data_IF_078750299684
#
_entry.id   IF_078750299684
#
_cell.length_a   1.000
_cell.length_b   1.000
_cell.length_c   1.000
_cell.angle_alpha   90.00
_cell.angle_beta   90.00
_cell.angle_gamma   90.00
#
_symmetry.space_group_name_H-M   'P 1'
#
loop_
_entity.id
_entity.type
_entity.pdbx_description
1 polymer ?
#
# COMPACT_ATOMS: atom_id res chain seq x y z
N UNK A 1 20.41 -20.62 10.82
CA UNK A 1 19.99 -18.55 11.31
C UNK A 1 19.15 -18.34 11.11
N UNK A 2 18.45 -18.42 12.47
CA UNK A 2 17.47 -17.67 12.75
C UNK A 2 17.39 -16.53 12.37
N UNK A 3 16.48 -15.99 11.73
CA UNK A 3 16.27 -14.72 11.13
C UNK A 3 15.89 -13.48 11.95
N UNK A 4 15.94 -12.09 11.86
CA UNK A 4 15.54 -11.24 13.32
C UNK A 4 13.99 -11.14 12.05
N UNK A 5 13.53 -10.92 13.51
CA UNK A 5 11.86 -11.05 13.42
C UNK A 5 11.45 -9.50 14.08
N UNK A 6 10.95 -9.21 13.65
CA UNK A 6 10.34 -7.28 14.53
C UNK A 6 9.57 -7.38 15.63
N UNK A 7 9.19 -8.42 16.42
CA UNK A 7 9.41 -8.95 17.68
C UNK A 7 10.24 -8.44 18.50
N UNK A 8 11.70 -9.49 17.80
CA UNK A 8 12.85 -9.03 18.22
C UNK A 8 13.47 -7.60 19.15
N UNK A 9 13.24 -7.18 18.04
CA UNK A 9 13.59 -5.24 18.21
C UNK A 9 12.30 -4.84 18.63
N UNK A 10 11.46 -4.79 18.92
CA UNK A 10 10.08 -4.69 19.45
C UNK A 10 10.21 -5.24 21.04
N UNK A 11 11.20 -6.03 21.47
CA UNK A 11 11.31 -6.65 22.84
C UNK A 11 12.53 -6.21 23.27
N UNK A 12 13.52 -5.58 22.63
CA UNK A 12 14.63 -5.32 22.47
C UNK A 12 14.83 -3.62 23.21
N UNK A 13 14.05 -2.49 22.14
CA UNK A 13 13.98 -1.67 21.97
C UNK A 13 12.87 -1.10 22.53
N UNK A 14 11.50 -1.50 22.22
CA UNK A 14 9.83 -0.40 22.37
C UNK A 14 10.40 -0.05 23.89
N UNK A 15 10.72 -0.22 25.01
CA UNK A 15 10.76 0.13 26.50
C UNK A 15 11.63 1.43 26.51
N UNK A 16 12.97 1.37 25.99
CA UNK A 16 13.30 2.96 25.48
C UNK A 16 13.03 3.91 24.86
N UNK A 17 12.23 3.28 23.78
CA UNK A 17 11.44 4.40 22.75
C UNK A 17 10.39 4.82 23.65
N UNK A 18 9.78 4.11 24.27
CA UNK A 18 8.59 4.97 25.47
C UNK A 18 8.78 5.66 26.24
N UNK A 19 10.26 5.61 26.69
CA UNK A 19 10.88 6.94 27.41
C UNK A 19 11.25 8.08 27.16
N UNK A 20 11.47 7.92 25.40
CA UNK A 20 11.36 9.60 24.27
C UNK A 20 10.42 9.80 23.82
N UNK A 21 9.41 9.01 23.96
CA UNK A 21 8.25 9.12 22.63
C UNK A 21 6.63 8.37 22.96
N UNK A 22 5.65 9.40 23.05
CA UNK A 22 4.54 9.43 23.36
C UNK A 22 4.24 8.22 22.15
N UNK A 23 3.39 6.91 22.39
CA UNK A 23 2.64 6.11 21.80
C UNK A 23 0.93 6.05 22.12
N UNK A 24 0.65 6.27 20.94
CA UNK A 24 -0.97 5.98 21.01
C UNK A 24 -1.37 4.82 21.25
N UNK A 25 -2.64 4.33 21.77
CA UNK A 25 -2.77 3.19 22.50
C UNK A 25 -3.25 2.25 20.98
N UNK A 26 -3.33 2.28 20.20
CA UNK A 26 -3.79 1.79 18.86
C UNK A 26 -1.82 0.85 18.54
N UNK A 27 -1.08 2.43 18.73
CA UNK A 27 0.40 1.62 18.61
C UNK A 27 0.69 0.13 20.09
N UNK A 28 0.36 0.96 20.79
CA UNK A 28 0.82 0.26 22.27
C UNK A 28 0.70 -1.60 21.87
N UNK A 29 -1.26 -1.45 21.62
CA UNK A 29 -1.68 -2.65 21.47
C UNK A 29 -1.25 -2.90 20.34
N UNK A 30 -0.91 -2.87 18.82
CA UNK A 30 -0.43 -3.67 18.19
C UNK A 30 1.03 -3.87 18.06
N UNK A 31 1.90 -3.18 19.09
CA UNK A 31 3.40 -3.61 19.71
C UNK A 31 3.31 -4.97 20.52
N UNK A 32 1.94 -4.92 21.37
CA UNK A 32 1.85 -6.25 22.26
C UNK A 32 1.33 -7.28 21.94
N UNK A 33 0.82 -6.74 20.40
CA UNK A 33 0.19 -8.04 19.76
C UNK A 33 1.10 -8.74 18.45
N UNK A 34 2.36 -7.74 18.28
CA UNK A 34 3.71 -8.58 17.35
C UNK A 34 4.50 -9.19 18.66
N UNK A 35 4.40 -8.55 20.22
CA UNK A 35 5.48 -9.19 20.94
C UNK A 35 4.76 -10.70 21.25
N UNK A 36 3.70 -10.53 21.14
CA UNK A 36 2.97 -12.46 21.96
C UNK A 36 2.69 -13.11 20.89
N UNK A 37 3.03 -12.83 19.51
CA UNK A 37 3.18 -13.81 18.30
C UNK A 37 3.85 -14.37 17.85
N UNK A 38 3.41 -16.05 18.77
CA UNK A 38 3.60 -17.18 17.86
C UNK A 38 4.92 -17.64 19.35
N UNK A 39 4.49 -16.85 20.31
CA UNK A 39 5.61 -17.16 21.88
C UNK A 39 4.93 -18.10 22.64
N UNK A 40 3.41 -18.38 22.52
CA UNK A 40 2.90 -19.77 23.61
C UNK A 40 1.83 -18.92 24.60
N UNK A 41 2.02 -17.10 24.10
CA UNK A 41 1.36 -16.11 25.07
C UNK A 41 -0.59 -16.75 24.77
N UNK A 42 -0.34 -16.69 23.32
CA UNK A 42 -1.44 -17.07 23.03
C UNK A 42 -2.17 -18.39 22.90
N UNK A 43 -1.96 -19.63 23.80
CA UNK A 43 -1.71 -20.51 23.25
C UNK A 43 -0.78 -21.15 22.57
N UNK A 44 -0.75 -22.77 22.05
CA UNK A 44 -0.40 -23.51 20.99
C UNK A 44 -1.60 -24.47 20.78
N UNK A 45 -0.79 -24.59 19.41
CA UNK A 45 -1.51 -25.86 18.20
C UNK A 45 -0.63 -26.83 18.05
N UNK A 46 -0.94 -27.93 18.19
CA UNK A 46 -0.70 -29.27 17.72
C UNK A 46 -0.59 -29.91 16.63
N UNK A 47 0.65 -29.48 15.58
CA UNK A 47 0.69 -30.26 14.33
C UNK A 47 1.44 -31.11 14.23
N UNK A 48 0.35 -32.69 13.54
CA UNK A 48 0.90 -33.78 13.74
C UNK A 48 1.15 -33.91 11.73
N UNK A 49 2.16 -34.27 11.54
CA UNK A 49 2.43 -34.52 9.82
C UNK A 49 2.12 -36.07 10.06
N UNK A 50 0.87 -36.50 8.49
CA UNK A 50 0.11 -37.24 8.26
C UNK A 50 1.07 -38.50 7.63
N UNK A 51 2.41 -38.60 7.76
CA UNK A 51 3.55 -39.36 6.70
C UNK A 51 3.88 -40.16 7.94
N UNK A 52 4.73 -39.13 9.01
CA UNK A 52 5.35 -39.72 9.90
C UNK A 52 5.11 -39.55 11.37
N UNK A 53 3.40 -38.89 11.19
CA UNK A 53 3.41 -39.24 12.77
C UNK A 53 3.91 -38.51 13.69
N UNK A 54 5.36 -37.63 13.36
CA UNK A 54 5.46 -36.66 14.09
C UNK A 54 4.81 -35.20 14.63
N UNK A 55 4.77 -34.45 15.72
CA UNK A 55 3.75 -33.52 16.52
C UNK A 55 4.92 -32.18 17.24
N UNK A 56 4.34 -31.14 16.41
CA UNK A 56 5.00 -29.61 16.13
C UNK A 56 3.85 -29.03 17.05
N UNK A 57 4.84 -28.77 17.92
CA UNK A 57 3.50 -27.14 18.84
C UNK A 57 4.15 -25.77 18.51
N UNK A 58 3.19 -25.22 17.68
CA UNK A 58 3.30 -24.05 17.01
C UNK A 58 2.86 -23.38 18.07
N UNK A 59 3.33 -22.14 18.61
CA UNK A 59 2.54 -20.72 18.99
C UNK A 59 1.17 -20.09 18.37
N UNK A 60 -0.03 -19.82 18.69
CA UNK A 60 -0.87 -19.03 18.14
C UNK A 60 -0.71 -17.71 17.43
N UNK A 61 -1.42 -17.51 16.50
CA UNK A 61 -0.92 -16.32 15.62
C UNK A 61 -1.47 -14.90 16.53
N UNK A 62 -0.85 -13.76 16.45
CA UNK A 62 -1.92 -12.50 17.00
C UNK A 62 -2.63 -12.11 16.31
N UNK A 63 -3.15 -12.53 14.90
CA UNK A 63 -4.16 -12.54 13.70
C UNK A 63 -4.09 -10.49 13.39
N UNK A 64 -3.23 -9.81 13.95
CA UNK A 64 -3.11 -8.37 13.63
C UNK A 64 -2.59 -7.90 12.82
N UNK A 65 -3.23 -7.26 12.13
CA UNK A 65 -3.28 -6.82 10.35
C UNK A 65 -1.53 -6.14 10.24
N UNK A 66 -0.92 -5.78 11.32
CA UNK A 66 0.32 -5.35 10.79
C UNK A 66 1.00 -6.31 11.52
N UNK A 67 0.96 -6.99 11.96
CA UNK A 67 2.01 -8.36 12.00
C UNK A 67 2.64 -9.52 10.37
N UNK A 68 3.98 -9.24 10.45
CA UNK A 68 4.36 -9.58 9.16
C UNK A 68 4.16 -11.27 9.16
N UNK A 69 3.75 -11.97 9.60
CA UNK A 69 4.00 -13.28 10.18
C UNK A 69 2.74 -13.81 9.96
N UNK A 70 1.57 -13.15 10.07
CA UNK A 70 0.05 -13.52 10.20
C UNK A 70 -0.62 -13.33 9.18
N UNK A 71 -0.64 -12.49 8.09
CA UNK A 71 -1.16 -12.03 7.32
C UNK A 71 -0.87 -13.20 5.85
N UNK A 72 -0.54 -14.07 5.68
CA UNK A 72 -0.59 -14.75 4.74
C UNK A 72 -1.52 -15.15 4.14
N UNK A 73 -2.32 -16.22 4.84
CA UNK A 73 -3.64 -16.71 4.54
C UNK A 73 -4.61 -15.55 4.07
N UNK A 74 -4.77 -14.82 4.97
CA UNK A 74 -5.76 -13.37 5.10
C UNK A 74 -5.25 -12.31 3.35
N UNK A 75 -4.06 -12.58 3.15
CA UNK A 75 -3.54 -11.76 1.88
C UNK A 75 -4.06 -12.85 0.49
N UNK A 76 -3.97 -14.50 0.98
CA UNK A 76 -3.81 -14.81 -0.60
C UNK A 76 -5.83 -15.21 -0.48
N UNK A 77 -6.79 -15.10 0.46
CA UNK A 77 -7.73 -15.06 0.37
C UNK A 77 -8.60 -14.07 -0.26
N UNK A 78 -7.84 -12.94 -0.18
CA UNK A 78 -8.21 -11.57 -0.59
C UNK A 78 -7.65 -11.25 -2.20
N UNK A 79 -6.91 -11.82 -2.49
CA UNK A 79 -6.43 -12.09 -3.76
C UNK A 79 -7.05 -12.54 -4.61
N UNK A 80 -7.58 -14.35 -3.66
CA UNK A 80 -8.25 -14.70 -4.73
C UNK A 80 -9.61 -14.21 -4.97
N UNK A 81 -10.66 -13.22 -4.20
CA UNK A 81 -11.75 -12.53 -4.42
C UNK A 81 -11.57 -11.21 -5.15
N UNK A 82 -10.51 -10.96 -5.05
CA UNK A 82 -10.24 -9.68 -5.78
C UNK A 82 -9.55 -10.08 -7.38
N UNK A 83 -9.19 -11.32 -7.68
CA UNK A 83 -9.11 -11.98 -9.33
C UNK A 83 -10.46 -12.55 -9.91
N UNK A 84 -11.39 -12.74 -8.49
CA UNK A 84 -13.16 -13.09 -9.46
C UNK A 84 -13.76 -11.70 -9.50
N UNK A 85 -13.34 -10.84 -9.19
CA UNK A 85 -13.93 -9.47 -9.89
C UNK A 85 -13.10 -8.81 -10.97
N UNK A 86 -11.63 -9.08 -11.71
CA UNK A 86 -11.27 -8.77 -12.31
C UNK A 86 -11.86 -9.11 -14.29
N UNK A 87 -11.85 -8.14 -15.09
CA UNK A 87 -12.37 -8.55 -16.15
C UNK A 87 -11.29 -9.27 -17.22
N UNK A 88 -11.44 -9.97 -17.82
CA UNK A 88 -10.21 -10.99 -18.55
C UNK A 88 -9.82 -9.88 -19.92
N UNK A 89 -8.99 -8.61 -19.34
CA UNK A 89 -8.51 -8.02 -20.58
C UNK A 89 -7.35 -7.59 -19.94
N UNK A 90 -6.59 -6.63 -20.90
CA UNK A 90 -5.53 -6.27 -20.43
C UNK A 90 -5.73 -4.84 -19.42
N UNK A 91 -4.17 -4.41 -18.38
CA UNK A 91 -4.75 -3.66 -17.66
C UNK A 91 -3.55 -2.26 -17.60
N UNK A 92 -4.24 -1.38 -17.35
CA UNK A 92 -3.28 0.38 -16.84
C UNK A 92 -2.68 -0.14 -15.58
N UNK A 93 -1.27 -0.09 -15.32
CA UNK A 93 -1.08 0.77 -14.08
C UNK A 93 -0.94 2.02 -13.79
N UNK A 94 -1.25 2.77 -12.68
CA UNK A 94 -0.95 4.08 -12.98
C UNK A 94 -0.70 4.12 -11.55
N UNK A 95 -0.05 5.24 -10.64
CA UNK A 95 0.26 5.49 -9.79
C UNK A 95 0.48 7.34 -9.55
N UNK A 96 -0.90 7.91 -8.74
CA UNK A 96 -0.96 8.94 -8.08
C UNK A 96 -0.18 8.93 -6.48
N UNK A 97 0.77 9.78 -6.56
CA UNK A 97 1.52 10.47 -5.41
C UNK A 97 1.32 11.56 -5.28
N UNK A 98 1.14 11.77 -3.98
CA UNK A 98 0.99 13.24 -3.19
C UNK A 98 2.56 13.90 -2.92
N UNK A 99 2.63 15.31 -2.71
CA UNK A 99 3.87 15.70 -2.42
C UNK A 99 3.77 15.73 -0.85
N UNK A 100 4.95 15.60 -0.30
CA UNK A 100 5.26 15.70 1.31
C UNK A 100 4.76 16.87 1.43
N UNK A 101 4.68 17.78 1.20
CA UNK A 101 3.93 19.16 1.76
C UNK A 101 2.50 18.40 2.29
N UNK A 102 1.80 17.99 1.69
CA UNK A 102 0.57 17.69 2.08
C UNK A 102 0.57 16.27 3.25
N UNK A 103 1.32 15.92 3.73
CA UNK A 103 1.51 14.76 5.29
C UNK A 103 1.24 15.13 6.51
N UNK A 104 1.18 16.85 6.32
CA UNK A 104 1.24 17.39 7.51
C UNK A 104 -0.61 17.60 7.62
N UNK A 105 -1.37 17.23 6.16
CA UNK A 105 -2.87 17.03 6.19
C UNK A 105 -3.22 15.11 6.88
N UNK A 106 -2.30 14.42 6.45
CA UNK A 106 -2.10 13.31 6.86
C UNK A 106 -2.30 13.17 8.64
N UNK A 107 -1.00 13.96 8.79
CA UNK A 107 -1.25 13.68 10.39
C UNK A 107 -2.54 14.54 11.56
N UNK A 108 -3.64 15.11 10.99
CA UNK A 108 -3.96 15.97 11.59
C UNK A 108 -5.66 15.19 11.23
N UNK A 109 -5.70 15.27 9.87
CA UNK A 109 -7.33 14.52 9.17
C UNK A 109 -6.89 13.65 8.01
N UNK A 110 -5.96 12.27 8.81
CA UNK A 110 -6.00 11.31 7.39
C UNK A 110 -6.98 10.81 6.90
N UNK A 111 -8.40 10.95 7.07
CA UNK A 111 -9.59 10.10 6.45
C UNK A 111 -10.03 11.24 5.76
N UNK A 112 -9.97 12.55 5.82
CA UNK A 112 -10.30 13.42 4.95
C UNK A 112 -9.19 13.37 3.90
N UNK A 113 -7.70 13.90 4.09
CA UNK A 113 -6.65 13.14 2.81
C UNK A 113 -6.61 12.46 1.49
N UNK A 114 -7.26 11.16 2.34
CA UNK A 114 -7.22 10.10 1.72
C UNK A 114 -8.46 9.99 1.04
N UNK A 115 -9.53 10.76 1.31
CA UNK A 115 -11.12 10.61 0.37
C UNK A 115 -10.78 11.45 -0.11
N UNK A 116 -10.23 12.63 -0.49
CA UNK A 116 -9.86 13.62 -1.72
C UNK A 116 -8.72 13.22 -2.72
N UNK A 117 -7.83 12.20 -2.11
CA UNK A 117 -6.87 11.37 -2.83
C UNK A 117 -7.97 10.63 -3.83
N UNK A 118 -8.79 9.96 -3.29
CA UNK A 118 -9.81 8.64 -4.50
C UNK A 118 -10.91 9.41 -4.93
N UNK A 119 -11.29 10.20 -4.47
CA UNK A 119 -12.12 11.22 -5.06
C UNK A 119 -11.43 11.81 -6.75
N UNK A 120 -10.31 12.53 -6.46
CA UNK A 120 -9.74 13.46 -7.00
C UNK A 120 -9.08 12.27 -8.48
N UNK A 121 -8.16 11.24 -8.06
CA UNK A 121 -7.46 10.46 -8.60
C UNK A 121 -8.89 9.87 -10.12
N UNK A 122 -9.82 9.29 -9.38
CA UNK A 122 -10.91 8.90 -10.38
C UNK A 122 -11.89 10.06 -10.86
N UNK A 123 -11.32 11.32 -10.68
CA UNK A 123 -12.72 12.75 -11.14
C UNK A 123 -10.89 12.59 -12.32
N UNK A 124 -10.06 13.04 -12.35
CA UNK A 124 -8.96 12.94 -13.10
C UNK A 124 -9.40 12.13 -14.22
N UNK A 125 -9.43 10.71 -13.99
CA UNK A 125 -9.60 9.19 -15.01
C UNK A 125 -10.57 10.05 -15.84
N UNK A 126 -11.50 10.07 -15.16
CA UNK A 126 -13.49 10.28 -15.79
C UNK A 126 -13.30 11.46 -16.66
N UNK A 127 -12.18 12.60 -15.87
CA UNK A 127 -12.28 13.55 -17.37
C UNK A 127 -11.91 13.53 -18.36
N UNK A 128 -10.64 12.93 -18.56
CA UNK A 128 -10.15 12.48 -19.79
C UNK A 128 -10.43 10.84 -20.78
N UNK A 129 -11.44 10.05 -19.92
CA UNK A 129 -12.32 9.52 -20.79
C UNK A 129 -13.41 10.18 -21.37
N UNK A 130 -13.98 10.87 -20.64
CA UNK A 130 -15.06 11.97 -21.48
C UNK A 130 -14.39 12.56 -22.59
N UNK A 131 -13.56 13.43 -22.31
CA UNK A 131 -12.94 13.92 -23.16
C UNK A 131 -12.23 13.31 -24.79
N UNK A 132 -11.90 12.07 -24.29
CA UNK A 132 -11.60 11.12 -25.15
C UNK A 132 -12.81 10.27 -26.05
N UNK A 133 -14.04 10.20 -25.49
CA UNK A 133 -15.27 9.77 -26.03
C UNK A 133 -14.85 7.79 -25.63
N UNK A 134 -13.90 7.33 -24.62
CA UNK A 134 -13.83 6.04 -24.48
C UNK A 134 -14.89 5.23 -23.85
N UNK A 135 -16.06 6.42 -23.16
CA UNK A 135 -16.98 5.56 -22.23
C UNK A 135 -16.61 6.05 -20.91
N UNK A 136 -17.53 4.68 -19.97
CA UNK A 136 -16.99 4.37 -18.82
C UNK A 136 -15.58 3.81 -18.42
N UNK A 137 -14.94 3.69 -17.37
CA UNK A 137 -13.89 3.46 -17.19
C UNK A 137 -14.07 2.40 -15.77
N UNK A 138 -13.37 1.86 -15.19
CA UNK A 138 -13.33 0.61 -14.60
C UNK A 138 -12.03 1.13 -13.73
N UNK A 139 -12.09 0.75 -12.04
CA UNK A 139 -11.06 1.12 -11.70
C UNK A 139 -10.99 0.18 -9.95
N UNK A 140 -9.34 -0.33 -9.64
CA UNK A 140 -9.34 -0.96 -8.29
C UNK A 140 -8.19 0.24 -7.53
N UNK A 141 -8.41 0.43 -6.90
CA UNK A 141 -7.58 1.06 -6.34
C UNK A 141 -6.89 0.66 -4.58
N UNK A 142 -5.54 0.69 -4.90
CA UNK A 142 -5.05 0.72 -2.95
C UNK A 142 -4.38 1.44 -2.55
N UNK A 143 -4.61 2.43 -1.67
CA UNK A 143 -3.86 3.35 -0.59
C UNK A 143 -2.24 2.79 -0.50
N UNK A 144 -1.39 3.78 -0.58
CA UNK A 144 -0.44 3.17 0.26
C UNK A 144 0.56 4.55 0.65
N UNK A 145 0.88 4.59 1.84
CA UNK A 145 1.48 5.83 2.85
C UNK A 145 2.82 5.79 3.18
N UNK A 146 3.33 5.00 2.81
CA UNK A 146 5.26 4.88 2.61
C UNK A 146 5.99 4.33 1.93
N UNK A 147 7.32 4.91 1.96
CA UNK A 147 8.00 4.85 0.87
C UNK A 147 8.79 2.95 0.61
N UNK A 148 9.98 3.09 0.10
CA UNK A 148 10.81 1.70 0.52
C UNK A 148 11.42 2.05 1.99
N UNK A 149 11.87 2.96 1.84
CA UNK A 149 12.54 3.66 2.74
C UNK A 149 11.99 4.00 4.55
N UNK A 150 10.79 3.20 4.40
CA UNK A 150 9.58 3.49 5.13
C UNK A 150 9.37 5.18 5.89
N UNK A 151 9.74 6.19 4.81
CA UNK A 151 9.00 7.76 5.11
C UNK A 151 8.01 7.64 4.78
N UNK A 152 7.05 8.47 5.11
CA UNK A 152 5.78 9.08 4.69
C UNK A 152 5.90 9.52 3.10
N UNK A 153 4.73 8.40 2.33
CA UNK A 153 5.25 8.32 0.84
C UNK A 153 3.58 8.32 0.40
N UNK A 154 3.00 9.43 0.62
CA UNK A 154 1.25 9.14 -0.04
C UNK A 154 1.31 8.80 -1.15
N UNK A 155 0.92 7.36 -1.53
CA UNK A 155 0.30 7.40 -3.26
C UNK A 155 -0.90 6.34 -3.21
N UNK A 156 -1.85 6.52 -4.36
CA UNK A 156 -2.37 5.47 -4.75
C UNK A 156 -2.39 4.93 -6.10
N UNK A 157 -2.56 3.52 -5.90
CA UNK A 157 -2.18 2.45 -6.94
C UNK A 157 -3.25 2.32 -7.83
N UNK A 158 -3.54 2.15 -9.24
CA UNK A 158 -4.99 2.55 -9.66
C UNK A 158 -4.57 1.02 -10.91
N UNK A 159 -5.44 -0.12 -10.34
CA UNK A 159 -5.41 -0.53 -11.78
C UNK A 159 -7.12 -0.22 -12.87
N UNK A 160 -6.45 -0.12 -14.21
CA UNK A 160 -7.55 0.29 -14.80
C UNK A 160 -7.77 -0.97 -15.62
N UNK A 161 -8.73 -1.15 -16.23
CA UNK A 161 -9.19 -2.43 -17.24
C UNK A 161 -8.65 -1.51 -18.41
N UNK A 162 -7.99 -2.02 -19.41
CA UNK A 162 -7.74 -1.50 -20.96
C UNK A 162 -9.11 -1.52 -21.85
N UNK A 163 -9.83 -0.84 -21.39
CA UNK A 163 -10.90 -0.73 -21.89
C UNK A 163 -12.26 0.07 -21.17
N UNK A 164 -13.39 0.64 -21.59
CA UNK A 164 -13.74 0.96 -21.30
C UNK A 164 -16.10 0.87 -21.39
N UNK A 165 -17.10 1.10 -20.90
CA UNK A 165 -18.17 0.54 -20.82
C UNK A 165 -18.88 1.77 -22.05
N UNK A 166 -19.54 1.71 -22.94
CA UNK A 166 -20.13 3.01 -23.55
C UNK A 166 -21.66 1.54 -23.98
N UNK A 167 -22.71 2.23 -23.52
CA UNK A 167 -24.18 1.86 -23.77
C UNK A 167 -24.10 0.16 -23.99
N UNK A 168 -23.26 -0.70 -22.38
CA UNK A 168 -23.43 -1.67 -22.93
C UNK A 168 -22.37 -2.56 -23.23
N UNK A 169 -21.49 -1.73 -24.35
CA UNK A 169 -20.86 -2.13 -25.39
C UNK A 169 -19.12 -1.85 -24.89
N UNK A 170 -18.20 -3.04 -24.47
CA UNK A 170 -16.75 -2.98 -24.69
C UNK A 170 -16.10 -2.42 -25.69
N UNK A 171 -15.64 -1.57 -25.31
CA UNK A 171 -14.36 -0.77 -26.30
C UNK A 171 -13.06 -1.21 -25.26
N UNK A 172 -11.76 -1.80 -26.78
CA UNK A 172 -10.66 -1.91 -25.83
C UNK A 172 -10.05 -0.72 -26.34
N UNK A 173 -8.91 -0.59 -25.21
CA UNK A 173 -8.15 0.75 -25.54
C UNK A 173 -6.52 0.06 -25.70
N UNK A 174 -5.94 0.25 -27.06
CA UNK A 174 -5.11 -0.85 -27.53
C UNK A 174 -3.84 -0.18 -27.40
N UNK A 175 -3.54 0.90 -26.42
CA UNK A 175 -2.28 1.56 -26.60
C UNK A 175 -1.56 0.86 -25.41
N UNK A 176 0.01 1.55 -25.44
CA UNK A 176 1.10 1.19 -24.38
C UNK A 176 0.84 1.87 -23.27
N UNK A 177 -0.22 3.19 -23.06
CA UNK A 177 -0.49 3.97 -22.30
C UNK A 177 -1.69 4.24 -22.19
N UNK A 178 -2.65 4.28 -20.75
CA UNK A 178 -4.16 4.79 -20.89
C UNK A 178 -4.32 6.33 -21.41
N UNK A 179 -3.01 7.81 -21.05
CA UNK A 179 -3.19 8.65 -20.98
C UNK A 179 -1.87 9.67 -21.07
N UNK A 180 -2.04 10.67 -21.66
CA UNK A 180 -0.14 11.31 -21.03
C UNK A 180 -0.42 11.77 -19.81
N UNK A 181 1.43 11.31 -18.98
CA UNK A 181 1.24 11.64 -17.75
C UNK A 181 1.68 12.98 -17.36
N UNK A 182 1.73 13.78 -18.25
CA UNK A 182 2.35 15.21 -17.74
C UNK A 182 0.72 15.99 -17.39
N UNK A 183 -0.31 15.66 -18.41
CA UNK A 183 -1.41 16.01 -18.39
C UNK A 183 -2.36 15.57 -17.20
N UNK A 184 -2.22 14.16 -16.90
CA UNK A 184 -3.03 13.45 -15.71
C UNK A 184 -2.60 14.13 -14.17
N UNK A 185 -1.13 14.71 -14.17
CA UNK A 185 -0.43 15.16 -13.63
C UNK A 185 -1.35 16.92 -13.05
N UNK A 186 -1.28 17.33 -13.90
CA UNK A 186 -1.68 18.99 -13.79
C UNK A 186 -2.96 18.76 -13.52
N UNK A 187 -3.89 17.79 -14.08
CA UNK A 187 -5.42 17.63 -13.79
C UNK A 187 -5.65 17.26 -12.69
N UNK A 188 -4.77 16.41 -11.89
CA UNK A 188 -4.88 15.72 -10.68
C UNK A 188 -4.76 16.84 -9.99
N UNK A 189 -3.46 17.31 -9.57
CA UNK A 189 -3.19 18.65 -8.73
C UNK A 189 -4.36 19.46 -8.85
N UNK A 190 -4.94 19.86 -9.90
CA UNK A 190 -6.11 20.90 -9.97
C UNK A 190 -7.52 20.35 -9.17
N UNK A 191 -7.68 19.35 -9.08
CA UNK A 191 -8.56 18.12 -8.36
C UNK A 191 -8.38 17.79 -7.36
N UNK A 192 -7.66 17.39 -6.59
CA UNK A 192 -7.14 17.59 -5.75
C UNK A 192 -6.95 18.60 -4.60
N UNK A 193 -6.63 19.86 -5.13
CA UNK A 193 -6.57 21.35 -4.56
C UNK A 193 -8.38 21.22 -4.29
N UNK A 194 -8.69 21.25 -5.56
CA UNK A 194 -10.22 21.59 -4.99
C UNK A 194 -11.18 20.58 -4.70
N UNK A 195 -10.99 19.48 -4.18
CA UNK A 195 -11.26 18.14 -3.28
C UNK A 195 -11.20 18.66 -2.05
N UNK A 196 -10.03 19.08 -1.47
CA UNK A 196 -9.52 19.71 0.06
C UNK A 196 -9.74 20.87 0.00
N UNK A 197 -9.99 21.73 -0.63
CA UNK A 197 -10.85 23.18 -0.55
C UNK A 197 -12.16 23.16 -0.01
N UNK A 198 -12.94 21.94 -1.00
CA UNK A 198 -14.08 21.87 -0.60
C UNK A 198 -14.52 21.10 0.92
N UNK A 199 -13.31 20.44 1.19
CA UNK A 199 -13.22 19.51 2.53
C UNK A 199 -13.09 20.29 3.88
N UNK A 200 -12.08 21.02 3.41
CA UNK A 200 -11.78 22.35 4.79
C UNK A 200 -11.13 23.27 3.84
N UNK A 201 -11.56 24.16 3.94
CA UNK A 201 -11.24 25.62 3.45
C UNK A 201 -9.52 26.18 4.14
N UNK A 202 -9.27 25.30 5.39
CA UNK A 202 -7.85 25.60 5.86
C UNK A 202 -6.75 24.97 5.15
N UNK A 203 -7.75 23.70 4.22
CA UNK A 203 -6.24 22.81 3.91
C UNK A 203 -5.49 23.29 2.56
N UNK A 204 -6.35 25.02 2.02
CA UNK A 204 -5.80 25.17 0.95
C UNK A 204 -5.03 25.89 1.41
N UNK A 205 -4.61 26.81 2.29
CA UNK A 205 -3.47 27.02 3.27
C UNK A 205 -1.80 26.37 2.78
N UNK A 206 -2.04 25.35 2.76
CA UNK A 206 -0.67 24.45 2.77
C UNK A 206 -0.61 24.59 1.41
N UNK A 207 1.61 25.28 1.26
CA UNK A 207 1.43 25.46 -0.12
C UNK A 207 1.88 23.59 -0.61
N UNK A 208 1.98 23.66 -1.84
CA UNK A 208 2.16 22.88 -2.75
C UNK A 208 2.95 22.56 -4.23
N UNK A 209 4.05 21.94 -4.40
CA UNK A 209 4.93 22.23 -5.67
C UNK A 209 4.23 22.67 -6.60
N UNK A 210 4.31 23.35 -8.13
CA UNK A 210 3.95 23.16 -9.29
C UNK A 210 3.76 21.81 -10.01
N UNK A 211 5.06 21.00 -9.59
CA UNK A 211 4.53 19.89 -10.28
C UNK A 211 4.52 18.27 -9.21
N UNK A 212 3.50 17.84 -10.25
CA UNK A 212 3.33 16.57 -9.20
C UNK A 212 3.63 15.07 -10.22
N UNK A 213 2.99 13.73 -9.56
CA UNK A 213 3.79 13.25 -10.24
C UNK A 213 2.59 12.04 -10.28
N UNK A 214 2.33 11.63 -11.52
CA UNK A 214 1.15 11.02 -11.81
C UNK A 214 2.19 9.50 -12.78
N UNK A 215 2.35 8.39 -12.24
CA UNK A 215 3.18 7.46 -13.08
C UNK A 215 2.09 6.09 -14.08
N UNK A 216 2.68 6.17 -14.84
CA UNK A 216 1.85 4.89 -15.50
C UNK A 216 2.94 4.14 -16.12
N UNK A 217 2.69 2.82 -16.00
CA UNK A 217 3.31 1.41 -16.02
C UNK A 217 2.69 1.02 -17.95
N UNK A 218 3.61 0.84 -18.92
CA UNK A 218 3.13 0.34 -20.01
C UNK A 218 1.93 -1.15 -19.41
N UNK A 219 0.99 -1.30 -20.26
CA UNK A 219 -0.01 -2.13 -20.53
C UNK A 219 0.38 -3.61 -19.89
N UNK A 220 -0.15 -3.94 -18.62
CA UNK A 220 0.33 -5.23 -18.20
C UNK A 220 -0.94 -6.36 -18.70
N UNK A 221 -0.33 -7.14 -19.31
CA UNK A 221 -1.22 -8.50 -19.54
C UNK A 221 -1.75 -8.93 -18.86
N UNK A 222 -2.84 -9.13 -18.65
CA UNK A 222 -3.65 -9.90 -17.76
C UNK A 222 -2.99 -11.07 -17.45
N UNK A 223 -2.94 -11.27 -16.27
CA UNK A 223 -2.14 -12.73 -15.38
C UNK A 223 -2.53 -12.73 -13.70
N UNK A 224 -2.46 -13.57 -12.88
CA UNK A 224 -2.52 -13.89 -11.96
C UNK A 224 -1.82 -12.96 -10.83
N UNK A 225 -0.56 -12.88 -11.34
CA UNK A 225 0.17 -12.13 -10.45
C UNK A 225 -0.08 -10.65 -10.75
N UNK A 226 -1.01 -9.40 -11.80
CA UNK A 226 -1.73 -8.78 -11.53
C UNK A 226 -2.15 -8.57 -10.43
N UNK A 227 -2.81 -8.93 -9.38
CA UNK A 227 -3.42 -9.04 -8.23
C UNK A 227 -2.21 -8.93 -6.99
N UNK A 228 -2.22 -9.88 -7.36
CA UNK A 228 -0.93 -10.53 -6.32
C UNK A 228 0.06 -9.66 -6.33
N UNK A 229 0.39 -8.37 -7.08
CA UNK A 229 1.25 -7.48 -6.95
C UNK A 229 0.54 -6.65 -5.96
N UNK A 230 -0.91 -5.82 -6.24
CA UNK A 230 -1.26 -5.39 -5.26
C UNK A 230 -1.61 -5.67 -4.01
N UNK A 231 -1.75 -6.91 -3.64
CA UNK A 231 -2.17 -7.87 -2.66
C UNK A 231 -0.94 -7.39 -1.48
N UNK A 232 0.20 -6.96 -2.25
CA UNK A 232 1.44 -6.76 -1.19
C UNK A 232 1.30 -5.49 -0.71
N UNK A 233 0.20 -4.56 -1.12
CA UNK A 233 0.00 -2.95 -0.20
C UNK A 233 -1.31 -3.21 0.91
N UNK A 234 -2.16 -4.42 0.42
CA UNK A 234 -3.38 -4.18 1.31
C UNK A 234 -2.90 -5.21 2.89
N UNK A 235 -2.85 -5.90 2.68
CA UNK A 235 -2.93 -7.10 3.71
C UNK A 235 -0.95 -7.21 4.34
N UNK A 236 0.24 -6.74 3.64
CA UNK A 236 1.05 -7.21 4.47
C UNK A 236 1.48 -5.78 4.90
N UNK A 237 1.52 -6.27 6.44
CA UNK A 237 2.28 -4.89 7.04
C UNK A 237 3.41 -3.83 6.39
N UNK A 238 3.53 -2.82 7.54
CA UNK A 238 4.93 -1.72 6.66
C UNK A 238 6.08 -2.20 6.00
N UNK A 239 6.83 -3.49 6.93
CA UNK A 239 7.98 -4.10 6.49
C UNK A 239 8.27 -5.37 6.64
N UNK A 240 8.97 -6.61 5.10
CA UNK A 240 8.83 -7.72 5.15
C UNK A 240 10.35 -7.84 6.43
N UNK A 241 10.18 -8.99 7.24
CA UNK A 241 11.23 -9.09 7.90
C UNK A 241 12.67 -9.92 6.95
N UNK A 242 12.27 -9.96 6.02
CA UNK A 242 13.11 -10.44 5.09
C UNK A 242 14.12 -9.26 4.60
N UNK A 243 13.64 -8.21 4.88
CA UNK A 243 14.46 -6.73 4.89
C UNK A 243 15.47 -6.51 5.86
N UNK A 244 15.13 -6.85 7.22
CA UNK A 244 15.85 -6.87 8.30
C UNK A 244 17.20 -7.19 8.04
N UNK A 245 18.12 -6.56 8.17
CA UNK A 245 19.92 -6.82 8.38
C UNK A 245 20.40 -7.04 9.71
N UNK A 246 20.67 -5.62 10.51
CA UNK A 246 20.75 -5.88 11.99
C UNK A 246 19.99 -5.18 12.72
N UNK A 247 19.91 -5.70 14.42
CA UNK A 247 19.44 -4.45 15.01
C UNK A 247 20.25 -4.95 16.23
N UNK A 248 20.48 -3.79 16.95
CA UNK A 248 21.48 -3.63 18.13
C UNK A 248 20.48 -2.32 18.80
N UNK A 249 21.16 -1.80 20.03
CA UNK A 249 20.57 -0.91 21.29
C UNK A 249 20.68 0.12 20.64
N UNK A 250 21.39 0.69 19.74
CA UNK A 250 21.38 1.91 19.03
C UNK A 250 20.72 1.95 17.40
N UNK A 251 20.75 0.95 17.15
CA UNK A 251 20.13 0.96 15.40
C UNK A 251 19.27 -0.40 14.80
N UNK A 252 18.82 -0.20 14.13
CA UNK A 252 17.90 -1.35 13.25
C UNK A 252 18.33 -0.82 11.90
N UNK A 253 18.88 -1.41 10.69
CA UNK A 253 19.47 -1.48 9.52
C UNK A 253 18.34 -2.69 8.83
N UNK A 254 17.53 -2.36 7.77
CA UNK A 254 16.90 -2.89 6.92
C UNK A 254 17.24 -2.27 5.36
N UNK A 255 17.12 -3.42 4.26
CA UNK A 255 17.24 -3.38 2.81
C UNK A 255 16.08 -2.36 2.45
N UNK A 256 16.64 -1.66 1.38
CA UNK A 256 15.93 -1.00 0.72
C UNK A 256 16.08 -0.78 -1.25
N UNK A 257 15.19 -0.67 -1.95
CA UNK A 257 15.60 -0.79 -3.11
C UNK A 257 15.02 0.93 -3.47
N UNK A 258 16.39 1.62 -3.95
CA UNK A 258 16.62 3.04 -4.00
C UNK A 258 16.30 2.96 -5.89
N UNK A 259 14.98 3.65 -6.06
CA UNK A 259 14.67 4.28 -7.12
C UNK A 259 15.41 5.18 -7.47
N UNK A 260 15.79 5.95 -7.03
CA UNK A 260 16.93 7.33 -7.74
C UNK A 260 18.19 7.21 -8.12
N UNK A 261 18.35 6.11 -7.34
CA UNK A 261 20.17 5.62 -7.49
C UNK A 261 20.43 4.13 -8.24
N UNK A 262 19.40 4.34 -9.61
CA UNK A 262 19.63 2.88 -10.49
C UNK A 262 18.80 2.27 -10.06
N UNK A 263 17.82 1.63 -9.03
CA UNK A 263 17.29 0.69 -8.43
C UNK A 263 18.21 -0.57 -7.62
N UNK A 264 19.20 0.16 -7.10
CA UNK A 264 20.35 -0.52 -6.64
C UNK A 264 19.68 -0.96 -5.28
N UNK A 265 20.33 -2.12 -4.28
CA UNK A 265 19.61 -2.20 -3.14
C UNK A 265 20.76 -1.67 -2.21
N UNK A 266 20.21 -0.96 -0.78
CA UNK A 266 20.91 -0.43 -0.14
C UNK A 266 20.42 -0.92 1.52
N UNK A 267 21.07 -0.55 2.37
CA UNK A 267 20.96 -0.82 3.99
C UNK A 267 20.63 0.64 4.20
#
# INVERSE_FOLDING_TARGET
MSGLHLADILNSGLENYRQHHTMSYQQLRVCQHLQSCRTGQLGYQAWQCDNCSEVQQIGCSCRDRHCPRCQGMATAKWVQRQQEDLLPCRYFHLVFTLPHELNIIAHYNPNALYHCLFKAAWQTLCKFAKRKRHGQLGMTSVLHTWGQNLSQHIHLHCLIPAGALDKAHWHEIEKGYLYPVKALSTVFRGKMLAALNECDSSFAKVSTPTKWCVYSKACLTYSEKLVSYLARYTRKGVMSESRLVTANEQSVSFKYRDYADNNRDKV
#
